data_IF_730788490945
#
_entry.id   IF_730788490945
#
_cell.length_a   1.000
_cell.length_b   1.000
_cell.length_c   1.000
_cell.angle_alpha   90.00
_cell.angle_beta   90.00
_cell.angle_gamma   90.00
#
_symmetry.space_group_name_H-M   'P 1'
#
loop_
_entity.id
_entity.type
_entity.pdbx_description
1 polymer ?
#
# COMPACT_ATOMS: atom_id res chain seq x y z
N UNK A 1 -6.88 9.32 8.62
CA UNK A 1 -5.92 7.96 8.18
C UNK A 1 -4.58 8.91 8.32
N UNK A 2 -3.49 8.07 8.41
CA UNK A 2 -2.07 8.34 9.01
C UNK A 2 -0.84 8.25 8.12
N UNK A 3 0.33 9.29 7.60
CA UNK A 3 1.16 8.85 6.97
C UNK A 3 2.14 8.97 8.13
N UNK A 4 2.96 8.04 8.31
CA UNK A 4 4.32 8.08 9.34
C UNK A 4 5.78 8.40 8.53
N UNK A 5 6.38 9.07 8.94
CA UNK A 5 7.49 10.15 7.99
C UNK A 5 8.32 10.45 8.77
N UNK A 6 9.99 10.42 8.52
CA UNK A 6 10.89 11.25 9.12
C UNK A 6 10.72 13.09 9.46
N UNK A 7 11.21 13.11 10.06
CA UNK A 7 11.58 14.88 10.40
C UNK A 7 11.84 15.15 9.03
N UNK A 8 12.96 14.89 8.40
CA UNK A 8 13.53 15.79 7.29
C UNK A 8 12.34 15.47 5.85
N UNK A 9 11.79 14.50 5.81
CA UNK A 9 10.52 14.20 4.91
C UNK A 9 9.00 15.13 5.15
N UNK A 10 8.95 14.98 6.68
CA UNK A 10 8.22 16.40 7.00
C UNK A 10 8.07 17.71 6.72
N UNK A 11 9.90 18.09 7.05
CA UNK A 11 10.25 19.44 6.91
C UNK A 11 10.33 20.15 5.28
N UNK A 12 10.55 18.86 4.27
CA UNK A 12 10.41 18.94 2.90
C UNK A 12 8.94 19.60 2.21
N UNK A 13 8.03 18.63 2.95
CA UNK A 13 6.43 18.32 2.47
C UNK A 13 5.68 19.82 2.69
N UNK A 14 6.59 20.44 4.22
CA UNK A 14 5.72 21.87 4.53
C UNK A 14 6.73 22.92 4.33
N UNK A 15 7.42 23.05 3.35
CA UNK A 15 8.57 23.43 3.19
C UNK A 15 9.24 24.58 4.39
N UNK A 16 9.99 23.65 5.17
CA UNK A 16 10.22 24.28 6.85
C UNK A 16 11.81 23.70 6.74
N UNK A 17 12.44 24.37 8.18
CA UNK A 17 13.59 23.63 8.13
C UNK A 17 14.49 23.84 7.55
N UNK A 18 14.62 25.10 6.81
CA UNK A 18 15.36 25.59 5.86
C UNK A 18 15.33 25.62 4.60
N UNK A 19 14.10 24.73 3.92
CA UNK A 19 13.31 24.74 2.66
C UNK A 19 12.64 25.57 2.03
N UNK A 20 12.41 26.29 1.56
CA UNK A 20 12.11 27.58 1.19
C UNK A 20 11.12 27.21 0.44
N UNK A 21 10.80 26.22 -0.40
CA UNK A 21 9.40 25.71 -0.76
C UNK A 21 9.26 24.29 -0.74
N UNK A 22 7.79 23.96 -0.29
CA UNK A 22 7.14 22.84 -0.27
C UNK A 22 7.30 21.99 -1.24
N UNK A 23 7.46 20.85 -1.26
CA UNK A 23 7.72 19.97 -1.75
C UNK A 23 6.19 18.59 -2.18
N UNK A 24 5.85 18.37 -3.09
CA UNK A 24 4.85 17.93 -3.27
C UNK A 24 5.19 15.87 -2.36
N UNK A 25 4.14 15.79 -2.10
CA UNK A 25 3.76 14.13 -1.47
C UNK A 25 4.39 13.02 -2.83
N UNK A 26 4.79 12.27 -2.34
CA UNK A 26 5.91 11.21 -3.49
C UNK A 26 4.98 9.95 -3.44
N UNK A 27 4.64 9.17 -4.50
CA UNK A 27 4.55 7.87 -4.79
C UNK A 27 5.54 7.24 -4.74
N UNK A 28 6.41 6.64 -3.98
CA UNK A 28 7.73 6.05 -3.88
C UNK A 28 7.34 4.93 -5.00
N UNK A 29 8.33 4.39 -5.32
CA UNK A 29 8.40 3.08 -6.70
C UNK A 29 8.40 1.86 -5.74
N UNK A 30 7.65 0.45 -6.15
CA UNK A 30 7.26 -0.72 -5.97
C UNK A 30 9.02 -1.17 -5.42
N UNK A 31 10.28 -0.67 -6.59
CA UNK A 31 11.18 -1.89 -5.94
C UNK A 31 12.17 -1.31 -5.13
N UNK A 32 11.88 -0.20 -4.40
CA UNK A 32 12.02 0.29 -3.20
C UNK A 32 11.39 0.04 -1.86
N UNK A 33 10.74 -0.52 -1.80
CA UNK A 33 9.98 -1.46 -0.94
C UNK A 33 10.68 -2.45 0.41
N UNK A 34 10.29 -2.07 1.40
CA UNK A 34 11.36 -2.81 2.79
C UNK A 34 10.70 -4.67 2.90
N UNK A 35 9.21 -4.82 2.05
CA UNK A 35 9.21 -5.81 2.39
C UNK A 35 9.44 -6.67 0.89
N UNK A 36 10.45 -7.18 0.83
CA UNK A 36 11.20 -8.19 -0.29
C UNK A 36 9.50 -8.94 -0.91
N UNK A 37 8.61 -9.32 -0.15
CA UNK A 37 7.69 -10.28 -1.02
C UNK A 37 5.92 -8.85 -1.18
N UNK A 38 6.40 -7.82 -1.09
CA UNK A 38 5.26 -7.12 -1.46
C UNK A 38 4.88 -7.64 -2.51
N UNK A 39 3.50 -7.61 -3.15
CA UNK A 39 2.94 -8.08 -3.72
C UNK A 39 2.29 -9.61 -4.39
N UNK A 40 2.91 -10.47 -3.44
CA UNK A 40 3.61 -12.11 -3.72
C UNK A 40 1.87 -12.29 -3.53
N UNK A 41 1.23 -12.10 -2.45
CA UNK A 41 0.27 -12.80 -1.97
C UNK A 41 -0.82 -12.68 -2.65
N UNK A 42 -1.19 -12.21 -3.41
CA UNK A 42 -2.03 -12.48 -4.73
C UNK A 42 -1.42 -13.39 -5.46
N UNK A 43 -0.32 -13.19 -5.82
CA UNK A 43 0.31 -14.25 -6.92
C UNK A 43 0.10 -15.94 -6.37
N UNK A 44 0.24 -16.08 -5.59
CA UNK A 44 0.38 -17.20 -4.28
C UNK A 44 -0.71 -17.55 -4.45
N UNK A 45 -2.02 -16.76 -4.34
CA UNK A 45 -3.41 -17.20 -4.08
C UNK A 45 -3.85 -17.87 -5.79
N UNK A 46 -3.45 -17.06 -6.23
CA UNK A 46 -3.88 -17.25 -8.14
C UNK A 46 -2.69 -18.74 -8.90
N UNK A 47 -1.62 -18.75 -7.88
CA UNK A 47 -0.79 -19.68 -8.23
C UNK A 47 -0.26 -19.37 -9.56
N UNK A 48 0.01 -18.65 -9.64
CA UNK A 48 1.08 -17.66 -10.69
C UNK A 48 2.59 -17.11 -10.07
N UNK A 49 2.87 -17.83 -9.20
CA UNK A 49 3.82 -16.96 -8.84
C UNK A 49 5.47 -17.26 -9.68
N UNK A 50 5.57 -17.53 -10.83
CA UNK A 50 6.34 -17.84 -11.75
C UNK A 50 6.25 -17.13 -12.76
N UNK A 51 5.50 -15.83 -12.58
CA UNK A 51 5.18 -14.04 -13.31
C UNK A 51 6.25 -13.80 -13.21
N UNK A 52 7.03 -13.60 -13.64
CA UNK A 52 7.81 -12.10 -13.37
C UNK A 52 7.34 -11.15 -14.16
N UNK A 53 6.44 -10.46 -12.95
CA UNK A 53 5.74 -9.18 -13.29
C UNK A 53 6.79 -7.48 -13.40
N UNK A 54 7.11 -7.69 -12.57
CA UNK A 54 8.89 -6.91 -12.65
C UNK A 54 9.81 -7.60 -13.25
N UNK A 55 10.03 -7.38 -14.64
CA UNK A 55 11.77 -8.52 -14.88
C UNK A 55 12.56 -7.13 -14.85
N UNK A 56 13.12 -7.67 -13.67
CA UNK A 56 14.65 -7.05 -13.09
C UNK A 56 15.80 -6.82 -14.14
N UNK A 57 15.70 -8.30 -14.84
CA UNK A 57 17.30 -7.99 -15.75
C UNK A 57 16.75 -7.31 -17.14
N UNK A 58 15.82 -7.65 -17.48
CA UNK A 58 15.54 -7.06 -19.20
C UNK A 58 15.06 -5.37 -19.12
N UNK A 59 15.01 -4.68 -17.89
CA UNK A 59 13.71 -3.35 -17.00
C UNK A 59 12.12 -3.93 -17.99
N UNK A 60 11.34 -4.16 -16.78
CA UNK A 60 10.25 -3.81 -16.35
C UNK A 60 9.83 -3.05 -17.19
N UNK A 61 8.37 -2.83 -18.21
CA UNK A 61 7.90 -2.49 -19.04
C UNK A 61 7.33 -1.43 -17.98
N UNK A 62 6.24 -1.59 -16.97
CA UNK A 62 5.90 -1.06 -16.12
C UNK A 62 6.32 -1.06 -14.61
N UNK A 63 6.15 -0.35 -13.70
CA UNK A 63 6.27 0.12 -12.50
C UNK A 63 5.43 0.76 -11.61
N UNK A 64 5.13 -0.15 -10.39
CA UNK A 64 3.77 0.55 -9.75
C UNK A 64 4.74 1.81 -8.49
N UNK A 65 4.11 2.50 -8.41
CA UNK A 65 4.44 3.20 -7.58
C UNK A 65 2.97 3.99 -6.65
N UNK A 66 3.74 3.92 -5.23
CA UNK A 66 2.55 3.97 -4.28
C UNK A 66 3.05 5.12 -3.21
N UNK A 67 2.13 5.49 -2.28
CA UNK A 67 2.52 6.20 -1.06
C UNK A 67 1.22 4.48 -0.05
N UNK A 68 1.96 5.04 1.42
CA UNK A 68 0.94 4.09 2.35
C UNK A 68 0.18 5.27 3.42
N UNK A 69 -0.81 4.65 3.97
CA UNK A 69 -1.42 5.54 4.92
C UNK A 69 -1.72 3.90 6.16
N UNK A 70 -2.03 4.74 6.90
CA UNK A 70 -2.63 3.88 7.80
C UNK A 70 -3.61 4.08 8.44
N UNK A 71 -4.86 3.35 9.00
CA UNK A 71 -5.76 4.35 10.07
C UNK A 71 -5.53 4.33 11.54
N UNK A 72 -4.37 3.77 11.80
CA UNK A 72 -4.06 3.47 13.04
C UNK A 72 -3.29 5.19 13.15
N UNK A 73 -4.02 6.07 13.46
CA UNK A 73 -3.43 7.60 14.44
C UNK A 73 -2.51 7.20 15.77
N UNK A 74 -1.29 7.70 15.25
CA UNK A 74 -0.51 7.93 16.83
C UNK A 74 -0.16 6.19 17.50
N UNK A 75 -0.10 5.56 16.77
CA UNK A 75 0.08 4.15 16.94
C UNK A 75 1.69 3.67 16.98
N UNK A 76 1.68 3.17 18.21
CA UNK A 76 3.63 2.93 18.55
C UNK A 76 4.18 2.10 17.10
N UNK A 77 3.80 0.82 17.00
CA UNK A 77 4.34 0.56 15.51
C UNK A 77 4.45 1.15 14.58
N UNK A 78 3.76 1.83 14.50
CA UNK A 78 4.03 2.58 12.96
C UNK A 78 4.84 3.50 13.46
N UNK A 79 5.34 3.53 14.22
CA UNK A 79 6.27 5.10 14.94
C UNK A 79 7.59 4.23 14.97
N UNK A 80 7.62 3.13 15.50
CA UNK A 80 8.81 2.39 15.29
C UNK A 80 9.28 1.46 13.63
N UNK A 81 8.32 1.66 13.29
CA UNK A 81 8.85 0.87 11.62
C UNK A 81 8.88 2.33 10.91
N UNK A 82 8.50 2.98 10.94
CA UNK A 82 8.51 4.29 9.86
C UNK A 82 8.31 5.75 10.31
N UNK A 83 8.10 6.09 11.17
CA UNK A 83 8.72 7.66 12.35
C UNK A 83 9.91 7.07 12.93
N UNK A 84 10.92 7.36 12.28
CA UNK A 84 12.23 7.40 13.00
C UNK A 84 12.86 8.08 11.88
N UNK A 85 14.16 8.96 12.87
CA UNK A 85 15.86 9.39 12.22
C UNK A 85 16.62 8.69 12.88
N UNK A 86 17.72 8.66 11.91
CA UNK A 86 19.27 7.87 12.74
C UNK A 86 18.69 6.98 13.37
N UNK A 87 18.16 5.76 13.13
CA UNK A 87 17.74 4.45 13.89
C UNK A 87 16.82 5.02 15.39
N UNK A 88 16.49 6.21 15.91
CA UNK A 88 15.65 6.55 16.56
C UNK A 88 14.62 6.08 16.32
N UNK A 89 13.97 5.09 17.38
CA UNK A 89 12.23 5.07 17.09
C UNK A 89 11.60 6.15 17.66
N UNK A 90 10.68 6.18 16.82
CA UNK A 90 8.99 7.31 17.29
C UNK A 90 10.09 8.99 17.28
N UNK A 91 11.52 8.99 16.73
CA UNK A 91 11.61 10.33 16.70
C UNK A 91 11.18 11.18 15.32
N UNK A 92 10.04 10.27 14.20
CA UNK A 92 9.72 10.91 13.30
C UNK A 92 8.25 11.87 13.50
N UNK A 93 7.54 11.60 12.66
CA UNK A 93 6.05 12.83 12.13
C UNK A 93 5.31 11.12 12.00
N UNK A 94 3.77 12.02 12.33
CA UNK A 94 2.50 11.28 12.18
C UNK A 94 1.90 12.50 11.55
N UNK A 95 1.64 12.41 9.68
CA UNK A 95 0.77 13.37 9.58
C UNK A 95 -0.42 12.91 9.45
N UNK A 96 -1.34 13.41 9.85
CA UNK A 96 -3.20 12.75 9.85
C UNK A 96 -3.84 13.79 8.59
N UNK A 97 -4.50 12.99 8.39
CA UNK A 97 -5.54 13.13 6.84
C UNK A 97 -6.87 12.77 7.18
N UNK A 98 -8.18 14.08 6.08
CA UNK A 98 -9.20 13.71 6.07
C UNK A 98 -9.40 12.33 5.10
N UNK A 99 -9.66 11.15 5.17
CA UNK A 99 -9.70 10.12 4.21
C UNK A 99 -10.87 10.41 2.97
N UNK A 100 -11.40 12.18 3.30
CA UNK A 100 -12.72 12.18 1.98
C UNK A 100 -12.27 13.43 1.68
N UNK A 101 -10.77 13.85 1.79
CA UNK A 101 -10.23 14.93 1.45
C UNK A 101 -10.69 15.14 -0.11
N UNK A 102 -10.50 16.43 -0.74
CA UNK A 102 -10.73 16.93 -1.88
C UNK A 102 -9.47 16.34 -3.26
N UNK A 103 -8.27 16.57 -2.29
CA UNK A 103 -6.77 15.97 -3.10
C UNK A 103 -6.97 14.56 -3.34
N UNK A 104 -8.01 13.76 -3.00
CA UNK A 104 -8.32 12.12 -3.65
C UNK A 104 -9.32 11.97 -4.33
N UNK A 105 -9.32 11.20 -5.44
CA UNK A 105 -10.68 10.59 -5.80
C UNK A 105 -11.63 9.90 -5.49
N UNK A 106 -12.81 10.50 -5.67
CA UNK A 106 -13.79 9.76 -4.98
C UNK A 106 -13.79 8.10 -5.52
N UNK A 107 -14.07 7.53 -4.38
CA UNK A 107 -14.15 5.99 -4.80
C UNK A 107 -15.37 5.61 -5.42
N UNK A 108 -15.77 5.13 -6.62
CA UNK A 108 -16.95 4.57 -7.56
C UNK A 108 -16.80 3.20 -6.53
N UNK A 109 -17.78 2.91 -5.92
CA UNK A 109 -18.32 1.68 -5.29
C UNK A 109 -18.94 0.53 -6.69
N UNK A 110 -19.42 1.15 -7.43
CA UNK A 110 -19.57 0.15 -8.39
C UNK A 110 -19.17 0.37 -9.85
N UNK A 111 -18.01 0.47 -9.93
CA UNK A 111 -16.04 0.54 -10.67
C UNK A 111 -15.51 -0.21 -10.07
N UNK A 112 -15.80 -1.82 -10.83
CA UNK A 112 -14.76 -2.67 -10.61
C UNK A 112 -13.34 -2.19 -10.85
N UNK A 113 -12.54 -3.04 -10.53
CA UNK A 113 -11.53 -3.17 -10.95
C UNK A 113 -11.09 -2.27 -12.58
N UNK A 114 -11.33 -1.51 -12.83
CA UNK A 114 -11.41 -0.60 -14.14
C UNK A 114 -9.88 -0.03 -14.13
N UNK A 115 -8.83 -0.64 -14.95
CA UNK A 115 -7.94 0.20 -15.62
C UNK A 115 -7.90 1.41 -15.58
N UNK A 116 -7.02 2.48 -14.83
CA UNK A 116 -7.05 3.92 -15.29
C UNK A 116 -7.05 4.31 -16.50
N UNK A 117 -6.02 2.93 -16.81
CA UNK A 117 -5.49 3.81 -18.50
C UNK A 117 -6.44 3.87 -19.67
N UNK A 118 -7.93 3.07 -19.31
CA UNK A 118 -8.68 3.14 -20.33
C UNK A 118 -9.50 4.47 -20.18
N UNK A 119 -9.28 5.04 -20.74
CA UNK A 119 -9.80 6.60 -20.84
C UNK A 119 -11.13 5.61 -21.70
N UNK A 120 -12.00 5.94 -21.27
CA UNK A 120 -13.78 5.15 -21.53
C UNK A 120 -13.43 6.45 -22.39
N UNK A 121 -13.80 6.03 -23.71
CA UNK A 121 -14.41 6.97 -25.10
C UNK A 121 -16.14 6.89 -24.73
N UNK A 122 -15.98 7.80 -24.03
CA UNK A 122 -17.26 7.92 -24.04
C UNK A 122 -17.07 9.81 -23.49
N UNK A 123 -17.76 10.42 -25.19
CA UNK A 123 -17.38 11.78 -24.98
C UNK A 123 -19.23 11.97 -24.24
N UNK A 124 -18.85 12.72 -22.64
CA UNK A 124 -19.62 13.43 -21.96
C UNK A 124 -19.34 14.73 -22.21
N UNK A 125 -19.85 15.61 -23.39
CA UNK A 125 -19.94 16.55 -23.61
C UNK A 125 -21.41 16.72 -22.54
N UNK A 126 -21.13 17.69 -21.72
CA UNK A 126 -22.15 18.25 -20.82
C UNK A 126 -21.86 18.25 -19.29
N UNK A 127 -20.78 18.57 -18.49
CA UNK A 127 -20.42 18.88 -17.24
C UNK A 127 -19.50 20.22 -17.34
N UNK A 128 -20.09 21.54 -16.66
CA UNK A 128 -19.05 22.08 -16.59
C UNK A 128 -17.95 22.40 -16.18
N UNK A 129 -16.82 22.53 -17.12
CA UNK A 129 -15.35 22.28 -16.53
C UNK A 129 -14.95 23.32 -15.37
N UNK A 130 -15.26 23.08 -14.29
CA UNK A 130 -15.22 23.89 -13.11
C UNK A 130 -13.43 24.43 -13.26
N UNK A 131 -13.32 25.26 -13.41
CA UNK A 131 -11.91 26.16 -13.86
C UNK A 131 -11.39 26.27 -12.13
N UNK A 132 -10.49 24.95 -11.96
CA UNK A 132 -9.69 24.74 -10.63
C UNK A 132 -8.11 25.03 -11.04
N UNK A 133 -7.65 26.03 -10.71
CA UNK A 133 -6.37 26.47 -11.92
C UNK A 133 -4.75 25.68 -11.03
N UNK A 134 -4.96 24.98 -10.65
CA UNK A 134 -4.00 24.22 -9.92
C UNK A 134 -4.06 22.96 -9.51
N UNK A 135 -4.74 22.02 -10.27
CA UNK A 135 -4.78 20.60 -10.10
C UNK A 135 -3.42 20.33 -11.26
N UNK A 136 -2.11 20.15 -10.32
CA UNK A 136 -1.56 19.94 -11.35
C UNK A 136 -1.36 18.48 -11.22
N UNK A 137 -1.61 17.61 -10.84
CA UNK A 137 -1.47 16.10 -10.72
C UNK A 137 -2.79 15.17 -10.71
N UNK A 138 -3.29 14.13 -11.16
CA UNK A 138 -4.85 13.59 -11.23
C UNK A 138 -4.61 13.19 -10.10
N UNK A 139 -6.34 13.12 -9.61
CA UNK A 139 -6.27 13.05 -8.11
C UNK A 139 -6.81 11.28 -8.05
N UNK A 140 -5.90 10.24 -7.23
CA UNK A 140 -5.76 8.92 -7.13
C UNK A 140 -7.08 9.14 -6.17
N UNK A 141 -7.80 7.21 -6.68
CA UNK A 141 -8.56 6.79 -5.11
C UNK A 141 -7.57 6.09 -4.35
N UNK A 142 -8.01 6.16 -3.09
CA UNK A 142 -8.01 5.65 -1.93
C UNK A 142 -8.07 4.17 -1.77
N UNK A 143 -6.87 3.31 -2.04
CA UNK A 143 -7.39 1.54 -1.68
C UNK A 143 -7.18 1.79 -0.48
N UNK A 144 -7.81 0.68 0.20
CA UNK A 144 -7.92 0.11 1.40
C UNK A 144 -6.99 -1.61 0.73
N UNK A 145 -5.83 -1.84 1.77
CA UNK A 145 -5.14 -3.24 2.10
C UNK A 145 -5.92 -4.09 2.39
N UNK A 146 -6.05 -5.55 1.49
CA UNK A 146 -6.52 -6.99 2.29
C UNK A 146 -5.27 -7.71 2.18
N UNK A 147 -5.74 -8.45 3.58
CA UNK A 147 -4.22 -9.45 4.24
C UNK A 147 -4.43 -10.75 3.77
N UNK A 148 -3.60 -11.42 3.31
CA UNK A 148 -3.53 -12.75 3.08
C UNK A 148 -3.07 -13.02 3.98
N UNK A 149 -3.54 -14.64 4.41
CA UNK A 149 -3.12 -16.19 5.60
C UNK A 149 -3.14 -16.92 4.63
N UNK A 150 -1.55 -17.57 5.16
CA UNK A 150 -1.99 -19.23 4.70
C UNK A 150 -2.93 -20.18 5.40
N UNK A 151 -3.19 -21.02 5.19
CA UNK A 151 -4.14 -22.20 5.61
C UNK A 151 -3.54 -22.40 6.86
N UNK A 152 -1.70 -22.29 7.29
CA UNK A 152 -1.34 -23.42 8.59
C UNK A 152 -0.87 -22.13 9.90
N UNK A 153 -1.53 -20.44 9.54
CA UNK A 153 -1.62 -19.20 10.32
C UNK A 153 -2.83 -19.77 11.50
N UNK A 154 -2.14 -20.16 12.72
CA UNK A 154 -3.48 -21.02 13.47
C UNK A 154 -4.09 -19.10 14.28
N UNK A 155 -3.32 -18.48 14.22
CA UNK A 155 -3.90 -16.57 14.41
C UNK A 155 -4.74 -16.28 13.47
N UNK A 156 -4.44 -17.38 12.15
CA UNK A 156 -5.78 -16.91 10.88
C UNK A 156 -7.01 -16.80 10.79
N UNK A 157 -7.07 -18.32 11.75
CA UNK A 157 -8.46 -18.73 11.55
C UNK A 157 -9.59 -17.72 12.50
N UNK A 158 -8.54 -17.50 13.94
CA UNK A 158 -9.34 -16.45 13.81
C UNK A 158 -10.08 -14.91 13.95
N UNK A 159 -9.23 -14.49 12.66
CA UNK A 159 -9.10 -13.01 12.26
C UNK A 159 -9.61 -13.05 10.84
N UNK A 160 -9.43 -13.87 10.03
CA UNK A 160 -9.96 -13.70 8.91
C UNK A 160 -11.75 -13.86 8.56
N UNK A 161 -12.20 -12.85 7.87
CA UNK A 161 -13.47 -13.13 7.26
C UNK A 161 -13.70 -13.81 6.89
N UNK A 162 -13.08 -14.37 5.12
CA UNK A 162 -13.15 -14.66 3.97
C UNK A 162 -12.39 -16.06 3.88
N UNK A 163 -12.61 -16.82 3.59
CA UNK A 163 -11.61 -17.77 3.26
C UNK A 163 -12.29 -18.29 2.10
N UNK A 164 -10.86 -18.89 1.40
CA UNK A 164 -11.11 -19.34 -0.48
C UNK A 164 -10.29 -20.38 -0.30
N UNK A 165 -10.52 -21.23 -1.51
CA UNK A 165 -9.54 -22.75 -2.15
C UNK A 165 -9.71 -22.52 -3.12
N UNK A 166 -7.94 -22.47 -3.47
CA UNK A 166 -7.13 -22.47 -5.05
C UNK A 166 -6.27 -23.71 -5.10
N UNK A 167 -6.57 -24.40 -6.09
CA UNK A 167 -5.85 -25.89 -6.58
C UNK A 167 -3.99 -25.60 -6.22
N UNK A 168 -3.08 -26.03 -5.86
CA UNK A 168 -2.01 -25.89 -5.56
C UNK A 168 -1.16 -26.58 -6.14
N UNK A 169 -0.97 -26.29 -7.73
CA UNK A 169 -0.16 -26.72 -8.84
C UNK A 169 1.23 -27.24 -8.44
N UNK A 170 2.26 -26.31 -7.31
CA UNK A 170 3.27 -26.94 -6.77
C UNK A 170 3.68 -28.04 -6.51
N UNK A 171 2.44 -29.05 -5.60
CA UNK A 171 2.12 -30.21 -5.12
C UNK A 171 2.04 -31.38 -5.70
N UNK A 172 1.27 -31.12 -7.64
CA UNK A 172 1.68 -31.85 -8.55
C UNK A 172 2.52 -32.00 -9.05
N UNK A 173 3.55 -31.35 -9.19
CA UNK A 173 4.95 -31.43 -9.47
C UNK A 173 5.55 -32.36 -8.41
N UNK A 174 5.42 -31.57 -7.18
CA UNK A 174 5.82 -32.85 -6.33
C UNK A 174 5.75 -34.85 -6.11
N UNK A 175 4.40 -34.60 -6.38
CA UNK A 175 3.73 -35.75 -6.69
C UNK A 175 4.30 -36.33 -8.42
N UNK A 176 4.27 -35.93 -9.29
CA UNK A 176 4.75 -36.63 -10.60
C UNK A 176 6.02 -37.38 -10.22
N UNK A 177 7.50 -36.52 -9.80
CA UNK A 177 8.34 -36.65 -9.10
C UNK A 177 8.65 -37.65 -8.78
N UNK A 178 7.60 -38.10 -7.37
CA UNK A 178 7.12 -39.09 -6.20
C UNK A 178 7.03 -40.48 -6.95
N UNK A 179 6.03 -40.42 -7.79
CA UNK A 179 5.28 -41.31 -8.55
C UNK A 179 6.37 -42.25 -9.73
N UNK A 180 7.82 -41.20 -10.05
CA UNK A 180 8.52 -41.54 -10.85
C UNK A 180 9.67 -42.86 -10.10
N UNK A 181 10.16 -42.31 -8.72
CA UNK A 181 11.17 -43.01 -8.09
C UNK A 181 10.67 -43.57 -6.84
N UNK A 182 9.07 -44.14 -6.46
CA UNK A 182 8.95 -45.17 -5.29
C UNK A 182 8.44 -46.11 -6.55
N UNK A 183 8.30 -47.36 -6.08
CA UNK A 183 7.85 -48.30 -6.54
C UNK A 183 6.47 -48.43 -5.51
N UNK A 184 5.35 -48.75 -5.87
CA UNK A 184 3.69 -49.05 -5.39
C UNK A 184 4.17 -49.73 -3.70
N UNK A 185 3.52 -48.74 -3.19
CA UNK A 185 2.89 -49.08 -1.84
C UNK A 185 2.55 -48.14 -0.50
N UNK A 186 2.27 -46.89 -0.81
CA UNK A 186 2.05 -46.10 0.28
C UNK A 186 1.00 -44.99 -0.71
N UNK A 187 -0.69 -45.26 -0.41
CA UNK A 187 -1.97 -44.66 -0.36
C UNK A 187 -1.95 -43.62 0.49
N UNK A 188 -1.37 -43.04 0.65
CA UNK A 188 -1.75 -41.24 1.22
C UNK A 188 -2.74 -40.69 0.60
N UNK A 189 -4.28 -41.11 0.82
CA UNK A 189 -5.23 -40.10 0.57
C UNK A 189 -5.12 -38.67 0.88
N UNK A 190 -4.26 -38.05 0.11
CA UNK A 190 -4.41 -36.92 0.53
C UNK A 190 -5.41 -36.19 -0.52
N UNK A 191 -6.24 -35.87 0.14
CA UNK A 191 -7.14 -34.18 -0.50
C UNK A 191 -6.28 -32.96 -0.44
N UNK A 192 -5.00 -32.94 -1.01
CA UNK A 192 -4.01 -32.12 -0.56
C UNK A 192 -3.59 -31.56 -2.04
N UNK A 193 -4.76 -31.10 -3.02
CA UNK A 193 -4.20 -30.40 -4.40
C UNK A 193 -4.94 -29.12 -4.14
N UNK A 194 -5.62 -28.28 -3.09
CA UNK A 194 -6.45 -27.06 -2.71
C UNK A 194 -5.78 -26.77 -1.17
N UNK A 195 -4.91 -25.56 -1.82
CA UNK A 195 -4.48 -24.80 -0.56
C UNK A 195 -5.92 -23.76 -0.37
N UNK A 196 -5.73 -24.02 1.53
CA UNK A 196 -6.99 -22.50 1.68
C UNK A 196 -6.30 -21.48 2.09
N UNK A 197 -7.00 -20.12 1.45
CA UNK A 197 -6.44 -18.93 1.97
C UNK A 197 -7.45 -18.26 2.91
N UNK A 198 -6.95 -17.31 4.13
CA UNK A 198 -7.78 -16.61 4.71
C UNK A 198 -7.65 -15.02 3.99
N UNK A 199 -8.63 -14.02 4.09
CA UNK A 199 -8.49 -12.88 4.06
C UNK A 199 -8.93 -12.17 5.18
N UNK A 200 -8.35 -10.96 4.98
CA UNK A 200 -8.47 -10.09 6.11
C UNK A 200 -8.59 -8.62 5.61
N UNK A 201 -9.98 -8.36 6.10
CA UNK A 201 -9.67 -6.48 5.45
C UNK A 201 -10.31 -5.78 6.69
N UNK A 202 -9.66 -4.63 7.10
CA UNK A 202 -10.16 -3.67 8.09
C UNK A 202 -11.60 -3.22 8.01
N UNK A 203 -12.89 -3.28 8.89
CA UNK A 203 -13.79 -3.07 9.30
C UNK A 203 -13.85 -1.51 8.58
N UNK A 204 -14.46 -0.82 7.67
CA UNK A 204 -14.52 0.51 7.65
C UNK A 204 -15.73 0.71 7.55
N UNK A 205 -16.43 2.20 8.13
CA UNK A 205 -18.12 2.62 7.83
C UNK A 205 -18.71 1.46 8.71
N UNK A 206 -20.36 1.29 8.45
CA UNK A 206 -20.76 0.40 9.23
C UNK A 206 -21.08 -0.97 8.75
N UNK A 207 -21.40 -2.00 9.80
CA UNK A 207 -21.00 -3.28 9.31
C UNK A 207 -22.36 -3.80 8.12
N UNK A 208 -23.10 -3.39 7.90
CA UNK A 208 -23.61 -4.06 6.65
C UNK A 208 -22.95 -3.34 5.53
N UNK A 209 -22.32 -2.38 5.83
CA UNK A 209 -21.11 -1.86 4.12
C UNK A 209 -19.88 -2.34 4.55
N UNK A 210 -19.45 -3.24 5.62
CA UNK A 210 -18.72 -3.92 5.34
C UNK A 210 -18.65 -5.14 4.72
N UNK A 211 -19.80 -5.65 5.39
CA UNK A 211 -20.40 -7.26 4.71
C UNK A 211 -20.52 -6.98 3.20
N UNK A 212 -20.90 -6.01 3.05
CA UNK A 212 -21.22 -5.77 1.27
C UNK A 212 -19.82 -5.84 0.89
N UNK A 213 -18.64 -5.30 1.00
CA UNK A 213 -17.44 -5.21 0.73
C UNK A 213 -16.86 -6.56 0.78
N UNK A 214 -16.93 -7.39 1.73
CA UNK A 214 -16.14 -8.64 1.40
C UNK A 214 -16.97 -9.71 0.60
N UNK A 215 -17.82 -9.62 0.56
CA UNK A 215 -19.13 -10.68 -0.11
C UNK A 215 -18.41 -10.29 -1.43
N UNK A 216 -18.37 -8.93 -2.03
CA UNK A 216 -17.75 -8.47 -3.52
C UNK A 216 -15.93 -8.83 -3.61
N UNK A 217 -15.62 -8.92 -2.63
CA UNK A 217 -14.19 -8.86 -2.36
C UNK A 217 -13.81 -10.27 -2.63
N UNK A 218 -15.10 -11.42 -2.26
CA UNK A 218 -14.87 -12.75 -1.72
C UNK A 218 -15.42 -13.08 -3.35
N UNK A 219 -16.44 -12.38 -3.70
CA UNK A 219 -17.11 -12.87 -5.60
C UNK A 219 -15.78 -13.03 -7.12
N UNK A 220 -15.09 -11.47 -6.29
CA UNK A 220 -14.37 -11.11 -7.38
C UNK A 220 -12.89 -12.01 -7.42
N UNK A 221 -12.42 -12.47 -6.20
CA UNK A 221 -11.09 -13.31 -5.83
C UNK A 221 -11.79 -14.47 -6.12
N UNK A 222 -13.05 -15.43 -6.27
CA UNK A 222 -13.34 -16.38 -6.94
C UNK A 222 -13.48 -16.40 -8.42
N UNK A 223 -13.51 -15.08 -8.69
CA UNK A 223 -13.64 -14.93 -10.21
C UNK A 223 -12.40 -15.07 -10.77
N UNK A 224 -11.48 -14.28 -9.70
CA UNK A 224 -10.29 -14.53 -11.07
C UNK A 224 -9.76 -15.49 -10.47
N UNK A 225 -9.84 -16.67 -9.29
CA UNK A 225 -8.87 -17.81 -9.53
C UNK A 225 -9.60 -18.89 -10.71
N UNK A 226 -10.69 -18.82 -10.85
CA UNK A 226 -11.33 -19.43 -11.93
C UNK A 226 -10.92 -18.81 -13.04
N UNK A 227 -10.78 -17.66 -13.40
CA UNK A 227 -9.99 -17.12 -14.71
C UNK A 227 -8.63 -17.82 -15.21
N UNK A 228 -7.88 -18.22 -13.47
CA UNK A 228 -6.25 -18.24 -13.88
C UNK A 228 -6.32 -20.10 -13.95
N UNK A 229 -7.18 -20.78 -12.99
CA UNK A 229 -7.55 -22.08 -13.37
C UNK A 229 -7.42 -22.53 -14.70
N UNK A 230 -8.60 -22.04 -15.73
CA UNK A 230 -8.89 -22.77 -17.01
C UNK A 230 -7.46 -21.87 -17.72
N UNK A 231 -6.60 -21.24 -17.48
CA UNK A 231 -6.27 -20.57 -18.77
C UNK A 231 -4.83 -21.30 -18.92
N UNK A 232 -4.08 -21.67 -20.14
CA UNK A 232 -2.90 -22.42 -20.27
C UNK A 232 -1.86 -21.28 -20.15
N UNK A 233 -2.35 -20.19 -20.96
CA UNK A 233 -1.26 -19.07 -20.94
C UNK A 233 -1.70 -17.28 -20.11
N UNK A 234 -0.80 -17.19 -19.59
CA UNK A 234 -1.37 -15.62 -19.36
C UNK A 234 -1.22 -14.62 -20.36
N UNK A 235 -1.67 -14.00 -20.56
CA UNK A 235 -1.90 -12.74 -21.88
C UNK A 235 -0.79 -11.76 -21.11
N UNK A 236 -0.29 -10.38 -21.52
CA UNK A 236 0.46 -9.18 -21.67
C UNK A 236 -0.55 -8.24 -20.58
N UNK A 237 -2.22 -8.44 -21.58
CA UNK A 237 -2.68 -7.75 -20.50
C UNK A 237 -3.38 -8.39 -19.06
N UNK A 238 -3.02 -9.77 -19.19
CA UNK A 238 -3.35 -10.28 -17.78
C UNK A 238 -2.45 -9.93 -16.85
N UNK A 239 -1.17 -9.87 -17.33
CA UNK A 239 -0.07 -9.28 -16.59
C UNK A 239 0.01 -7.92 -16.18
N UNK A 240 -0.62 -6.99 -16.75
CA UNK A 240 -0.74 -5.40 -16.78
C UNK A 240 -1.57 -5.34 -15.64
N UNK A 241 -3.19 -6.11 -15.95
CA UNK A 241 -4.04 -5.83 -14.94
C UNK A 241 -4.14 -6.70 -13.50
N UNK A 242 -2.45 -7.67 -13.21
CA UNK A 242 -2.13 -8.69 -12.01
C UNK A 242 -1.42 -7.27 -11.65
N UNK A 243 -0.50 -6.59 -12.31
CA UNK A 243 0.37 -5.61 -11.51
C UNK A 243 -0.56 -4.65 -11.18
N UNK A 244 -1.65 -3.81 -11.63
CA UNK A 244 -2.62 -3.38 -10.95
C UNK A 244 -3.00 -3.88 -9.41
N UNK A 245 -3.75 -4.42 -9.17
CA UNK A 245 -4.00 -5.45 -7.96
C UNK A 245 -3.14 -6.26 -7.38
N UNK A 246 -2.04 -6.67 -7.54
CA UNK A 246 -1.67 -7.52 -6.70
C UNK A 246 -0.82 -6.68 -5.66
N UNK A 247 -0.14 -5.49 -5.27
CA UNK A 247 -0.21 -4.36 -4.12
C UNK A 247 -1.04 -4.01 -3.35
N UNK A 248 -2.76 -4.58 -3.72
CA UNK A 248 -3.65 -4.04 -3.02
C UNK A 248 -3.64 -5.38 -2.01
N UNK A 249 -2.86 -6.90 -1.85
CA UNK A 249 -2.53 -7.32 -1.13
C UNK A 249 -1.68 -7.63 -0.57
N UNK A 250 -1.66 -7.64 1.17
CA UNK A 250 -0.30 -8.36 1.74
C UNK A 250 -0.24 -9.36 2.48
N UNK A 251 0.97 -9.54 2.77
CA UNK A 251 0.89 -10.73 3.81
C UNK A 251 0.36 -10.77 5.36
N UNK A 252 -0.05 -11.38 6.01
CA UNK A 252 -1.30 -11.27 7.30
C UNK A 252 -0.31 -10.96 7.99
N UNK A 253 0.90 -11.24 8.16
CA UNK A 253 2.16 -10.76 9.07
C UNK A 253 1.45 -9.40 9.62
N UNK A 254 2.14 -8.53 8.61
CA UNK A 254 1.60 -6.85 8.30
C UNK A 254 0.13 -6.53 8.87
N UNK A 255 -1.02 -7.31 8.51
CA UNK A 255 -2.33 -6.79 9.14
C UNK A 255 -2.65 -5.85 10.31
N UNK A 256 -1.51 -5.51 11.51
CA UNK A 256 -1.84 -4.67 11.74
C UNK A 256 -1.48 -3.50 11.87
N UNK A 257 -0.33 -3.31 10.42
CA UNK A 257 -0.81 -2.04 9.94
C UNK A 257 -1.69 -1.14 9.83
N UNK A 258 -2.77 -1.83 8.85
CA UNK A 258 -3.91 -0.98 8.71
C UNK A 258 -4.12 -0.87 7.58
N UNK A 259 -3.06 -0.84 6.56
CA UNK A 259 -2.97 -0.08 5.25
C UNK A 259 -4.27 0.50 4.14
N UNK A 260 -4.00 1.64 4.06
CA UNK A 260 -4.69 2.02 2.58
C UNK A 260 -3.44 2.71 1.56
N UNK A 261 -3.37 2.64 0.63
CA UNK A 261 -3.00 3.12 -0.76
C UNK A 261 -3.32 3.72 -1.62
N UNK A 262 -2.71 4.44 -2.11
CA UNK A 262 -2.58 5.48 -3.27
C UNK A 262 -1.61 4.66 -4.03
N UNK A 263 -2.13 4.76 -5.20
CA UNK A 263 -1.22 3.53 -6.60
C UNK A 263 -1.39 3.74 -7.80
N UNK A 264 -0.46 3.75 -8.90
CA UNK A 264 -0.85 4.14 -10.12
C UNK A 264 0.44 3.07 -10.55
N UNK A 265 0.38 2.67 -11.66
CA UNK A 265 1.06 2.02 -12.55
C UNK A 265 1.62 2.45 -14.19
N UNK A 266 2.95 2.83 -14.16
CA UNK A 266 3.78 3.37 -15.05
C UNK A 266 4.40 2.83 -16.03
N UNK A 267 4.72 3.07 -17.07
CA UNK A 267 5.09 2.91 -18.03
C UNK A 267 7.04 3.54 -17.36
N UNK A 268 7.71 2.82 -17.97
CA UNK A 268 9.14 3.25 -17.48
C UNK A 268 9.80 4.20 -18.03
N UNK A 269 9.22 4.75 -19.37
CA UNK A 269 10.04 6.10 -19.64
C UNK A 269 8.93 6.89 -19.58
N UNK A 270 7.66 6.65 -18.79
CA UNK A 270 6.72 8.08 -18.53
C UNK A 270 8.04 9.31 -17.92
N UNK A 271 7.31 10.58 -18.49
CA UNK A 271 7.93 11.59 -18.12
C UNK A 271 7.41 12.05 -16.85
N UNK A 272 6.46 11.55 -16.39
CA UNK A 272 5.78 11.67 -14.79
C UNK A 272 7.01 11.32 -13.77
N UNK A 273 7.69 10.54 -14.10
CA UNK A 273 8.76 9.89 -13.02
C UNK A 273 9.96 10.72 -12.92
N UNK A 274 9.78 11.07 -12.06
CA UNK A 274 11.23 12.04 -11.14
C UNK A 274 11.99 11.13 -10.32
N UNK A 275 13.75 11.30 -10.46
CA UNK A 275 14.57 10.78 -9.52
C UNK A 275 15.13 11.96 -8.68
N UNK A 276 15.17 10.79 -7.42
CA UNK A 276 15.69 11.78 -6.46
C UNK A 276 17.27 11.33 -6.32
N UNK A 277 18.44 11.78 -6.13
CA UNK A 277 19.37 11.94 -6.54
C UNK A 277 20.14 11.49 -4.83
N UNK A 278 19.17 11.95 -3.83
CA UNK A 278 19.84 11.74 -2.65
C UNK A 278 19.30 10.22 -1.82
N UNK A 279 18.59 9.79 -2.25
CA UNK A 279 17.74 8.69 -2.03
C UNK A 279 18.40 7.62 -3.06
N UNK A 280 18.62 7.59 -4.12
CA UNK A 280 18.90 7.03 -5.31
C UNK A 280 17.53 6.23 -5.57
N UNK A 281 16.43 7.31 -5.87
CA UNK A 281 15.25 6.29 -5.76
C UNK A 281 14.42 7.44 -7.11
N UNK A 282 13.37 6.46 -7.77
CA UNK A 282 12.46 7.25 -8.68
C UNK A 282 11.45 7.16 -7.88
N UNK A 283 10.42 8.62 -8.44
CA UNK A 283 9.20 8.49 -7.75
C UNK A 283 8.52 9.44 -8.91
N UNK A 284 6.80 9.35 -8.23
CA UNK A 284 6.22 10.30 -9.05
C UNK A 284 5.23 11.11 -8.07
N UNK A 285 5.60 12.62 -8.63
CA UNK A 285 5.18 13.63 -7.70
C UNK A 285 3.79 13.56 -7.67
N UNK A 286 2.87 13.72 -6.50
CA UNK A 286 1.64 13.37 -6.12
C UNK A 286 0.56 15.14 -6.19
N UNK A 287 0.85 15.55 -4.65
CA UNK A 287 -0.19 16.39 -3.99
C UNK A 287 0.52 17.37 -3.30
N UNK A 288 0.15 18.53 -3.37
CA UNK A 288 1.03 19.29 -2.20
C UNK A 288 -0.38 19.29 -1.12
N UNK A 289 0.08 18.25 0.55
CA UNK A 289 -0.44 18.01 1.75
C UNK A 289 -0.44 19.18 2.18
N UNK A 290 -0.10 20.54 2.05
CA UNK A 290 0.09 21.57 3.69
C UNK A 290 -1.49 22.29 3.60
N UNK A 291 -2.69 22.26 2.97
CA UNK A 291 -3.87 22.30 3.22
C UNK A 291 -4.46 20.91 3.15
N UNK A 292 -4.38 19.64 3.15
CA UNK A 292 -4.92 18.31 3.11
C UNK A 292 -4.36 17.86 4.56
N UNK A 293 -3.80 18.00 5.12
CA UNK A 293 -2.96 17.78 6.81
C UNK A 293 -4.04 18.44 7.54
N UNK A 294 -4.88 17.14 8.62
CA UNK A 294 -5.28 18.26 9.44
C UNK A 294 -4.33 18.34 10.62
N UNK A 295 -3.28 17.65 10.80
CA UNK A 295 -2.63 17.51 12.06
C UNK A 295 -0.77 16.54 11.91
N UNK A 296 -0.12 17.10 12.58
CA UNK A 296 1.27 16.86 12.26
C UNK A 296 1.66 16.48 14.12
N UNK A 297 1.55 14.67 14.32
CA UNK A 297 1.88 14.14 15.50
C UNK A 297 3.26 13.87 15.52
N UNK A 298 4.06 14.72 16.25
CA UNK A 298 5.50 14.65 16.33
C UNK A 298 5.55 13.21 17.50
N UNK A 299 6.42 12.62 17.04
CA UNK A 299 6.91 11.54 17.86
C UNK A 299 7.66 11.57 19.25
N UNK A 300 7.56 10.44 20.23
CA UNK A 300 7.68 11.05 21.87
C UNK A 300 9.08 11.17 22.07
N UNK A 301 9.78 10.34 20.68
CA UNK A 301 11.44 10.83 21.14
C UNK A 301 12.14 11.84 19.63
N UNK A 302 10.65 12.43 19.71
CA UNK A 302 11.26 13.47 18.16
C UNK A 302 13.00 14.57 18.37
N UNK A 303 12.87 15.00 19.58
CA UNK A 303 14.02 15.90 20.42
C UNK A 303 14.91 15.02 20.55
N UNK A 304 15.47 13.81 20.69
CA UNK A 304 16.25 12.54 20.94
C UNK A 304 17.34 12.68 19.85
N UNK A 305 16.31 13.10 18.51
CA UNK A 305 17.83 13.49 17.06
C UNK A 305 17.90 14.98 17.09
N UNK A 306 19.35 15.44 17.22
CA UNK A 306 19.45 16.77 16.96
C UNK A 306 19.00 17.82 17.58
N UNK A 307 18.64 18.67 17.72
CA UNK A 307 19.05 20.09 18.90
C UNK A 307 17.69 19.97 20.17
N UNK A 308 17.59 19.94 21.09
CA UNK A 308 17.01 19.98 22.44
C UNK A 308 15.25 20.60 21.79
N UNK A 309 15.29 22.10 21.19
CA UNK A 309 14.17 22.46 20.98
C UNK A 309 13.92 22.39 19.69
N UNK A 310 14.05 21.26 19.07
CA UNK A 310 13.86 20.62 17.91
C UNK A 310 12.46 20.98 17.63
N UNK A 311 11.25 20.63 18.39
CA UNK A 311 9.43 20.86 18.46
C UNK A 311 9.43 21.91 18.36
N UNK A 312 9.96 23.01 19.40
CA UNK A 312 9.36 24.12 19.81
C UNK A 312 9.76 24.94 18.57
N UNK A 313 10.63 24.95 17.18
CA UNK A 313 11.20 25.44 16.12
C UNK A 313 10.09 24.87 15.30
N UNK A 314 10.01 23.69 15.46
CA UNK A 314 8.94 22.92 14.13
C UNK A 314 7.78 23.40 14.39
N UNK A 315 7.44 23.62 15.54
CA UNK A 315 5.98 24.37 15.88
C UNK A 315 5.64 26.08 15.61
N UNK A 316 6.27 26.39 15.91
CA UNK A 316 6.97 27.95 15.29
C UNK A 316 6.59 28.14 13.65
N UNK A 317 7.74 27.29 12.69
CA UNK A 317 7.68 27.19 11.50
C UNK A 317 5.77 27.13 10.93
N UNK A 318 5.55 25.77 11.14
CA UNK A 318 4.21 25.39 11.10
C UNK A 318 3.46 26.47 11.36
N UNK A 319 3.32 26.99 12.38
CA UNK A 319 2.26 28.19 12.69
C UNK A 319 2.56 29.49 11.47
N UNK A 320 3.98 29.97 11.36
CA UNK A 320 3.93 30.62 10.05
C UNK A 320 3.58 30.25 8.82
N UNK A 321 4.12 28.76 8.63
CA UNK A 321 3.72 28.74 7.05
C UNK A 321 2.29 27.61 6.76
N UNK A 322 2.18 27.21 7.52
CA UNK A 322 0.65 26.30 7.60
C UNK A 322 0.04 26.62 8.82
N UNK A 323 -0.96 27.70 9.09
CA UNK A 323 -1.60 27.97 10.37
C UNK A 323 -2.38 27.18 10.81
N UNK A 324 -3.24 26.80 9.90
CA UNK A 324 -4.40 25.46 9.81
C UNK A 324 -4.15 24.20 10.65
N UNK A 325 -3.01 23.82 10.43
CA UNK A 325 -2.80 22.32 10.95
C UNK A 325 -1.96 22.28 12.02
N UNK A 326 -2.91 21.65 12.82
CA UNK A 326 -2.86 21.42 14.04
C UNK A 326 -1.38 20.75 14.85
N UNK A 327 -0.37 21.22 15.50
CA UNK A 327 0.79 20.34 16.08
C UNK A 327 0.80 19.65 16.88
N UNK A 328 1.17 18.67 17.57
CA UNK A 328 0.35 17.98 18.77
C UNK A 328 2.00 16.92 19.17
N UNK A 329 1.98 16.11 20.15
CA UNK A 329 2.97 15.10 20.29
C UNK A 329 2.55 13.98 21.01
N UNK A 330 2.95 13.08 20.63
CA UNK A 330 2.71 11.63 20.22
C UNK A 330 3.15 11.53 22.59
N UNK A 331 2.27 10.76 23.42
CA UNK A 331 2.51 10.46 24.55
C UNK A 331 2.57 8.79 24.75
N UNK A 332 3.16 8.20 23.74
CA UNK A 332 3.19 6.59 23.86
C UNK A 332 4.29 6.67 24.38
N UNK A 333 4.45 5.58 25.22
CA UNK A 333 5.44 4.73 26.05
C UNK A 333 6.73 4.30 25.33
N UNK A 334 7.72 4.81 24.88
CA UNK A 334 8.61 4.25 24.22
C UNK A 334 9.91 4.38 24.91
N UNK A 335 10.58 3.18 25.25
CA UNK A 335 11.66 3.56 26.28
C UNK A 335 12.75 4.37 25.09
N UNK A 336 13.70 5.22 25.87
CA UNK A 336 14.57 6.68 25.12
C UNK A 336 16.01 5.47 24.62
N UNK A 337 16.35 5.62 23.49
CA UNK A 337 17.02 4.73 23.19
C UNK A 337 18.27 5.00 24.08
N UNK A 338 18.94 3.49 24.47
CA UNK A 338 20.22 3.31 25.11
C UNK A 338 21.29 4.46 24.86
N UNK A 339 21.67 5.20 26.00
CA UNK A 339 23.10 6.24 25.57
C UNK A 339 23.98 5.13 25.44
#
# INVERSE_FOLDING_TARGET
MAHYTSPYVCHILFGIGGNETAKPMRLGSSTYMNDPSEGRGLLDLLNQQDLELENKADGASHNAFFTCFSSRINDLNQFRLYGKEDGVEASGCCLVFNKNGDWLRETDVSASFHNPSQKSGQDSDDLPEADYPDDKYEKLPLYQVAYIAYQDEYIADKKCEIWLSAPNKAFDLHQNLAKENLGSSIRFTLNANISRFGIRLKPVGNEKWHQFRLEKLKEALEELIGFFEDKSAVSDDDKEALEYIRYLFKDFAFRDEEEFRLLVIKPIDSEEIEYCETTQSVYIPYADIRNQADEVILGTNYEKTGNQRKAEVFRYQMKQKCPDVKVSRSTLPINPPNK
#
